data_IF_550001517266
#
_entry.id   IF_550001517266
#
_cell.length_a   1.000
_cell.length_b   1.000
_cell.length_c   1.000
_cell.angle_alpha   90.00
_cell.angle_beta   90.00
_cell.angle_gamma   90.00
#
_symmetry.space_group_name_H-M   'P 1'
#
loop_
_entity.id
_entity.type
_entity.pdbx_description
1 polymer ?
#
# COMPACT_ATOMS: atom_id res chain seq x y z
N UNK A 1 -0.68 -18.97 -6.46
CA UNK A 1 -1.45 -17.38 -6.69
C UNK A 1 -0.22 -16.30 -6.03
N UNK A 2 0.62 -15.01 -6.40
CA UNK A 2 1.46 -14.29 -5.76
C UNK A 2 0.45 -12.69 -5.98
N UNK A 3 0.66 -11.48 -5.41
CA UNK A 3 -0.04 -10.60 -5.52
C UNK A 3 0.26 -10.07 -6.98
N UNK A 4 1.35 -9.85 -7.31
CA UNK A 4 2.26 -9.70 -8.62
C UNK A 4 1.16 -10.24 -9.86
N UNK A 5 0.89 -11.31 -9.69
CA UNK A 5 -0.43 -12.17 -10.43
C UNK A 5 -1.53 -11.65 -10.35
N UNK A 6 -1.99 -11.71 -9.63
CA UNK A 6 -3.58 -11.37 -8.92
C UNK A 6 -3.45 -9.27 -9.86
N UNK A 7 -2.35 -8.84 -9.64
CA UNK A 7 -2.35 -7.49 -10.33
C UNK A 7 -2.46 -7.47 -11.31
N UNK A 8 -1.61 -8.27 -12.00
CA UNK A 8 -1.50 -8.69 -13.54
C UNK A 8 -2.83 -8.95 -13.94
N UNK A 9 -3.42 -9.61 -13.12
CA UNK A 9 -4.81 -9.87 -13.82
C UNK A 9 -5.88 -9.57 -13.76
N UNK A 10 -5.99 -8.00 -12.77
CA UNK A 10 -7.01 -7.01 -12.53
C UNK A 10 -6.33 -5.81 -13.18
N UNK A 11 -5.03 -5.87 -13.83
CA UNK A 11 -4.37 -5.16 -15.00
C UNK A 11 -4.56 -3.37 -13.06
N UNK A 12 -4.53 -4.00 -11.84
CA UNK A 12 -3.72 -3.07 -10.84
C UNK A 12 -2.22 -2.86 -10.17
N UNK A 13 -2.02 -2.16 -9.52
CA UNK A 13 -0.52 -1.93 -8.90
C UNK A 13 -0.59 -3.03 -8.28
N UNK A 14 0.13 -4.08 -7.74
CA UNK A 14 0.72 -5.14 -6.81
C UNK A 14 0.08 -4.57 -5.29
N UNK A 15 0.50 -3.40 -4.82
CA UNK A 15 0.48 -2.51 -3.61
C UNK A 15 -1.17 -2.00 -3.39
N UNK A 16 -1.78 -2.12 -4.91
CA UNK A 16 -3.52 -1.82 -4.26
C UNK A 16 -3.85 -3.18 -4.25
N UNK A 17 -3.53 -3.65 -4.69
CA UNK A 17 -4.14 -5.14 -4.62
C UNK A 17 -4.32 -6.19 -3.33
N UNK A 18 -2.64 -5.85 -2.92
CA UNK A 18 -2.25 -6.01 -1.66
C UNK A 18 -3.37 -5.72 -0.70
N UNK A 19 -2.76 -4.42 -0.69
CA UNK A 19 -4.34 -3.54 -0.02
C UNK A 19 -5.97 -3.93 0.14
N UNK A 20 -6.24 -4.22 -1.19
CA UNK A 20 -7.69 -5.20 -1.01
C UNK A 20 -7.47 -6.24 0.31
N UNK A 21 -6.86 -6.77 0.17
CA UNK A 21 -6.65 -8.01 0.88
C UNK A 21 -6.51 -7.74 2.09
N UNK A 22 -5.97 -6.56 2.49
CA UNK A 22 -5.73 -6.14 4.05
C UNK A 22 -6.73 -4.94 4.32
N UNK A 23 -8.17 -4.84 3.69
CA UNK A 23 -9.15 -3.98 3.95
C UNK A 23 -8.50 -2.82 4.07
N UNK A 24 -7.32 -2.54 3.05
CA UNK A 24 -6.66 -0.90 3.61
C UNK A 24 -7.16 0.21 1.81
N UNK A 25 -7.56 -0.92 1.03
CA UNK A 25 -8.91 -0.34 -0.67
C UNK A 25 -9.97 -0.74 -0.24
N UNK A 26 -10.78 0.13 -1.07
CA UNK A 26 -12.11 -0.22 -1.60
C UNK A 26 -11.95 -0.61 -2.90
N UNK A 27 -12.51 -1.88 -3.35
CA UNK A 27 -12.21 -2.98 -4.73
C UNK A 27 -13.71 -1.99 -5.62
N UNK A 28 -13.25 -1.66 -6.43
CA UNK A 28 -14.84 -1.64 -7.63
C UNK A 28 -15.20 -2.80 -7.88
N UNK A 29 -16.54 -2.33 -8.83
CA UNK A 29 -17.45 -4.03 -8.86
C UNK A 29 -16.16 -4.61 -10.29
N UNK A 30 -15.71 -4.32 -11.07
CA UNK A 30 -14.71 -4.47 -12.10
C UNK A 30 -13.61 -5.60 -11.18
N UNK A 31 -12.76 -4.60 -9.68
CA UNK A 31 -11.79 -5.70 -9.12
C UNK A 31 -12.47 -7.39 -8.58
N UNK A 32 -13.90 -6.61 -8.15
CA UNK A 32 -14.78 -7.92 -7.27
C UNK A 32 -14.49 -9.58 -8.59
N UNK A 33 -15.32 -8.67 -9.92
CA UNK A 33 -15.04 -9.65 -10.82
C UNK A 33 -13.97 -9.76 -11.31
N UNK A 34 -13.13 -9.71 -11.06
CA UNK A 34 -11.63 -10.26 -11.90
C UNK A 34 -11.05 -10.99 -10.81
N UNK A 35 -11.14 -10.66 -9.53
CA UNK A 35 -10.70 -11.20 -8.21
C UNK A 35 -11.41 -12.96 -8.06
N UNK A 36 -13.16 -12.48 -8.20
CA UNK A 36 -13.59 -13.54 -8.40
C UNK A 36 -13.20 -14.77 -9.38
N UNK A 37 -12.93 -14.21 -10.61
CA UNK A 37 -12.62 -14.95 -11.91
C UNK A 37 -10.93 -15.41 -11.00
N UNK A 38 -9.66 -14.77 -10.90
CA UNK A 38 -8.69 -15.32 -10.74
C UNK A 38 -8.86 -16.92 -9.55
N UNK A 39 -9.09 -16.19 -8.23
CA UNK A 39 -9.74 -16.83 -7.09
C UNK A 39 -10.48 -18.20 -7.53
N UNK A 40 -11.02 -17.85 -8.67
CA UNK A 40 -12.39 -18.95 -8.52
C UNK A 40 -13.20 -19.03 -7.25
N UNK A 41 -13.83 -18.19 -7.05
CA UNK A 41 -14.68 -17.45 -6.03
C UNK A 41 -16.03 -17.40 -6.69
N UNK A 42 -17.15 -17.87 -6.43
CA UNK A 42 -18.36 -17.09 -6.27
C UNK A 42 -18.09 -15.76 -6.04
N UNK A 43 -18.66 -15.08 -7.34
CA UNK A 43 -18.22 -13.34 -7.32
C UNK A 43 -20.09 -13.14 -6.21
N UNK A 44 -20.80 -13.33 -6.29
CA UNK A 44 -22.61 -13.62 -5.69
C UNK A 44 -21.77 -13.82 -3.94
N UNK A 45 -21.20 -14.12 -3.80
CA UNK A 45 -21.03 -14.67 -2.31
C UNK A 45 -19.54 -13.56 -1.65
N UNK A 46 -19.01 -13.64 -2.56
CA UNK A 46 -17.63 -12.59 -2.54
C UNK A 46 -18.15 -10.88 -2.65
N UNK A 47 -19.38 -10.62 -3.36
CA UNK A 47 -19.88 -9.25 -3.14
C UNK A 47 -21.01 -9.03 -2.25
N UNK A 48 -21.85 -10.19 -1.80
CA UNK A 48 -22.19 -10.10 -0.52
C UNK A 48 -21.20 -10.26 0.75
N UNK A 49 -20.25 -10.75 0.71
CA UNK A 49 -19.26 -10.68 2.49
C UNK A 49 -18.86 -9.66 2.19
N UNK A 50 -18.60 -8.76 1.79
CA UNK A 50 -18.00 -7.02 1.58
C UNK A 50 -19.30 -6.37 1.89
N UNK A 51 -20.43 -6.69 1.21
CA UNK A 51 -21.73 -5.75 1.36
C UNK A 51 -21.43 -4.26 0.32
N UNK A 52 -22.97 -3.72 0.34
CA UNK A 52 -22.67 -2.48 -0.85
C UNK A 52 -22.51 -1.28 -0.48
N UNK A 53 -21.82 -1.22 1.24
CA UNK A 53 -21.52 0.00 2.01
C UNK A 53 -20.58 -0.40 2.90
N UNK A 54 -19.54 -1.28 1.91
CA UNK A 54 -18.32 -1.26 2.78
C UNK A 54 -17.47 -0.23 2.59
N UNK A 55 -16.71 0.06 3.53
CA UNK A 55 -15.82 1.14 3.43
C UNK A 55 -14.22 0.46 4.25
N UNK A 56 -13.06 0.95 3.76
CA UNK A 56 -12.39 0.52 4.48
C UNK A 56 -12.13 1.23 5.69
N UNK A 57 -12.13 0.45 7.05
CA UNK A 57 -11.20 1.29 8.36
C UNK A 57 -9.85 0.88 7.94
N UNK A 58 -9.19 1.96 7.68
CA UNK A 58 -8.01 1.96 7.02
C UNK A 58 -6.49 1.82 8.53
N UNK A 59 -6.16 1.91 8.42
CA UNK A 59 -4.56 1.76 9.61
C UNK A 59 -4.78 0.49 10.35
N UNK A 60 -4.03 0.22 11.25
CA UNK A 60 -3.50 -0.66 12.04
C UNK A 60 -4.18 -0.58 13.36
N UNK A 61 -4.45 0.27 13.52
CA UNK A 61 -5.18 0.95 15.02
C UNK A 61 -3.70 1.66 15.73
N UNK A 62 -3.90 1.90 16.83
CA UNK A 62 -3.08 3.25 17.62
C UNK A 62 -1.94 2.18 18.48
N UNK A 63 -0.48 2.94 19.25
CA UNK A 63 0.33 2.19 19.16
C UNK A 63 1.54 1.79 17.82
N UNK A 64 2.76 1.50 18.94
CA UNK A 64 3.75 1.27 18.14
C UNK A 64 3.32 -0.25 18.02
N UNK A 65 4.11 -0.20 16.07
CA UNK A 65 3.85 -1.64 15.70
C UNK A 65 5.10 -2.58 16.05
N UNK A 66 4.39 -3.91 16.59
CA UNK A 66 5.01 -4.87 17.17
C UNK A 66 6.19 -5.90 16.07
N UNK A 67 6.17 -6.11 14.78
CA UNK A 67 6.31 -6.78 13.95
C UNK A 67 7.25 -6.01 13.41
N UNK A 68 8.52 -6.91 13.41
CA UNK A 68 9.87 -6.04 13.10
C UNK A 68 9.63 -5.74 11.42
N UNK A 69 9.22 -5.86 10.68
CA UNK A 69 9.45 -5.52 9.37
C UNK A 69 8.86 -4.47 9.91
N UNK A 70 7.54 -4.03 10.00
CA UNK A 70 6.96 -2.79 9.83
C UNK A 70 7.46 -1.70 10.99
N UNK A 71 8.05 -2.20 12.18
CA UNK A 71 8.63 -1.12 12.88
C UNK A 71 9.62 -0.62 12.61
N UNK A 72 10.46 -1.20 11.66
CA UNK A 72 11.84 -0.23 10.39
C UNK A 72 11.30 0.65 9.99
N UNK A 73 10.05 0.35 9.70
CA UNK A 73 9.45 1.59 8.65
C UNK A 73 8.98 2.71 9.44
N UNK A 74 8.48 2.91 11.17
CA UNK A 74 8.11 3.57 12.14
C UNK A 74 9.38 4.04 12.55
N UNK A 75 10.33 3.52 12.89
CA UNK A 75 11.52 3.88 13.26
C UNK A 75 12.37 4.50 12.35
N UNK A 76 11.78 4.59 10.60
CA UNK A 76 12.51 5.23 10.45
C UNK A 76 11.77 6.94 10.01
N UNK A 77 10.96 6.79 9.97
CA UNK A 77 9.70 8.03 10.55
C UNK A 77 10.53 8.44 11.84
N UNK A 78 10.45 7.96 12.61
CA UNK A 78 11.62 9.04 14.06
C UNK A 78 12.77 9.30 13.80
N UNK A 79 13.36 8.77 12.78
CA UNK A 79 14.75 9.14 12.53
C UNK A 79 15.20 10.19 11.51
N UNK A 80 14.51 9.61 10.60
CA UNK A 80 14.16 10.76 9.35
C UNK A 80 12.99 11.82 9.07
N UNK A 81 11.94 11.80 10.28
CA UNK A 81 10.67 12.63 9.87
C UNK A 81 11.10 13.94 9.91
N UNK A 82 11.70 14.69 10.75
CA UNK A 82 12.59 15.88 10.85
C UNK A 82 13.34 16.56 9.83
N UNK A 83 14.44 15.32 9.49
CA UNK A 83 15.18 15.97 8.00
C UNK A 83 14.16 16.02 6.64
N UNK A 84 13.48 14.93 7.13
CA UNK A 84 12.59 15.05 5.86
C UNK A 84 11.51 16.29 5.24
N UNK A 85 10.96 16.74 6.64
CA UNK A 85 10.00 17.88 6.29
C UNK A 85 10.96 19.19 6.15
N UNK A 86 12.43 18.77 6.77
CA UNK A 86 13.14 20.22 6.06
C UNK A 86 13.32 20.50 4.48
N UNK A 87 13.63 19.08 4.09
CA UNK A 87 13.96 19.19 2.72
C UNK A 87 13.20 18.88 1.88
N UNK A 88 11.95 18.34 2.22
CA UNK A 88 10.90 19.11 1.85
C UNK A 88 10.34 20.58 1.38
N UNK A 89 10.20 20.84 2.67
CA UNK A 89 10.65 22.86 2.66
C UNK A 89 11.34 23.49 1.46
N UNK A 90 12.41 23.07 1.94
CA UNK A 90 13.74 23.46 1.06
C UNK A 90 13.13 23.53 -0.75
N UNK A 91 13.23 22.35 -0.85
CA UNK A 91 12.64 21.56 -2.54
C UNK A 91 11.71 22.44 -3.16
N UNK A 92 10.50 22.97 -2.38
CA UNK A 92 9.61 23.09 -2.80
C UNK A 92 9.36 24.69 -2.25
N UNK A 93 10.58 25.29 -2.35
CA UNK A 93 11.20 27.23 -2.15
C UNK A 93 10.60 27.37 -0.86
N UNK A 94 10.52 27.17 -0.17
CA UNK A 94 9.96 27.55 1.73
C UNK A 94 8.74 27.44 1.94
N UNK A 95 7.85 26.88 0.64
CA UNK A 95 6.23 26.92 1.25
C UNK A 95 5.87 25.63 2.26
N UNK A 96 4.90 26.13 2.49
CA UNK A 96 4.54 25.18 3.81
C UNK A 96 2.94 24.43 3.14
N UNK A 97 3.91 22.97 2.98
CA UNK A 97 3.12 21.91 2.29
C UNK A 97 3.23 20.42 3.30
N UNK A 98 2.47 19.53 2.28
CA UNK A 98 3.00 17.81 2.80
C UNK A 98 3.21 17.10 1.48
N UNK A 99 3.47 16.14 1.78
CA UNK A 99 3.16 14.77 0.44
C UNK A 99 1.97 14.30 0.95
N UNK A 100 1.37 14.24 0.12
CA UNK A 100 -0.08 13.17 0.19
C UNK A 100 -0.28 12.02 0.26
N UNK A 101 -0.83 11.05 1.02
CA UNK A 101 -0.87 9.52 0.93
C UNK A 101 -1.80 9.09 0.58
N UNK A 102 -3.03 9.94 -0.07
CA UNK A 102 -4.09 9.86 -0.25
C UNK A 102 -3.74 9.67 -1.71
N UNK A 103 -3.52 10.68 -2.34
CA UNK A 103 -3.26 10.70 -3.98
C UNK A 103 -1.23 10.45 -3.86
N UNK A 104 -1.67 9.27 -4.19
CA UNK A 104 0.36 8.77 -3.77
C UNK A 104 0.03 7.50 -4.02
N UNK A 105 1.23 6.68 -5.15
CA UNK A 105 1.40 5.30 -5.20
C UNK A 105 2.46 4.59 -4.26
N UNK A 106 2.23 3.66 -3.87
CA UNK A 106 3.47 3.08 -3.27
C UNK A 106 4.03 1.62 -4.10
N UNK A 107 5.31 1.71 -3.99
CA UNK A 107 5.68 0.37 -4.61
C UNK A 107 7.01 0.02 -3.92
N UNK A 108 7.25 -1.53 -3.62
CA UNK A 108 8.16 -2.37 -3.34
C UNK A 108 8.64 -3.32 -3.75
N UNK A 109 10.58 -2.96 -4.62
CA UNK A 109 11.10 -3.24 -5.45
C UNK A 109 12.24 -3.97 -5.46
N UNK A 110 12.78 -4.75 -5.54
CA UNK A 110 13.84 -5.66 -5.15
C UNK A 110 15.46 -5.37 -6.10
N UNK A 111 15.85 -4.53 -5.31
CA UNK A 111 17.46 -3.81 -6.09
C UNK A 111 18.31 -5.26 -5.88
N UNK A 112 18.87 -5.67 -6.85
CA UNK A 112 20.41 -6.50 -6.94
C UNK A 112 21.58 -5.82 -5.99
N UNK A 113 22.20 -6.27 -5.06
CA UNK A 113 23.11 -5.30 -4.84
C UNK A 113 24.57 -6.53 -4.13
N UNK A 114 25.76 -6.37 -4.25
CA UNK A 114 26.74 -6.89 -4.34
C UNK A 114 27.02 -7.83 -2.64
N UNK A 115 26.51 -6.88 -1.86
CA UNK A 115 27.02 -6.97 -0.32
C UNK A 115 25.22 -7.43 0.22
N UNK A 116 24.57 -8.16 -0.71
CA UNK A 116 22.68 -9.08 -0.05
C UNK A 116 22.17 -7.56 -0.79
N UNK A 117 21.15 -8.14 -1.26
CA UNK A 117 20.04 -7.60 -1.87
C UNK A 117 19.25 -6.24 -1.22
N UNK A 118 18.66 -5.29 -1.77
CA UNK A 118 18.40 -4.28 -1.08
C UNK A 118 16.33 -4.32 -1.12
N UNK A 119 16.11 -3.37 -0.17
CA UNK A 119 14.13 -3.29 -0.79
C UNK A 119 14.25 -1.54 -0.69
N UNK A 120 13.49 -1.21 -1.36
CA UNK A 120 13.49 -0.14 -2.53
C UNK A 120 12.19 -0.15 -2.28
N UNK A 121 11.54 1.11 -1.40
CA UNK A 121 10.61 1.64 -1.06
C UNK A 121 9.94 2.63 -1.41
N UNK A 122 8.78 3.18 -2.92
CA UNK A 122 8.91 4.30 -3.31
C UNK A 122 7.47 4.60 -2.85
N UNK A 123 7.05 6.19 -2.68
CA UNK A 123 5.69 6.79 -2.07
C UNK A 123 6.36 7.62 -3.36
N UNK A 124 5.21 8.18 -4.16
CA UNK A 124 4.99 9.08 -5.63
C UNK A 124 3.44 9.29 -5.80
#
# INVERSE_FOLDING_TARGET
>A
MTFAQLAAALGKAEMYVAALFYGQAKPSSSDLSALAEALSLPLGALTAGLGPSFTPYRGMGGGVPTDPVIYRLYEGVMVYGHPIKAVIAEKFDGQDGIMSMIDCRVSVDRKVDPKGDRVVLTFE
#
